data_IF_392064461414
#
_entry.id   IF_392064461414
#
_cell.length_a   1.000
_cell.length_b   1.000
_cell.length_c   1.000
_cell.angle_alpha   90.00
_cell.angle_beta   90.00
_cell.angle_gamma   90.00
#
_symmetry.space_group_name_H-M   'P 1'
#
loop_
_entity.id
_entity.type
_entity.pdbx_description
1 polymer ?
#
# COMPACT_ATOMS: atom_id res chain seq x y z
N UNK A 1 -2.14 -15.61 -35.79
CA UNK A 1 -0.73 -15.75 -34.94
C UNK A 1 0.31 -15.32 -36.22
N UNK A 2 0.18 -14.88 -36.87
CA UNK A 2 1.48 -14.89 -38.76
C UNK A 2 1.46 -13.88 -38.91
N UNK A 3 1.07 -12.76 -38.17
CA UNK A 3 1.58 -11.39 -38.57
C UNK A 3 2.76 -10.51 -38.50
N UNK A 4 3.17 -11.34 -37.20
CA UNK A 4 4.52 -10.89 -36.59
C UNK A 4 5.90 -10.90 -37.08
N UNK A 5 5.66 -13.02 -37.27
CA UNK A 5 6.73 -13.07 -38.05
C UNK A 5 7.51 -12.70 -38.95
N UNK A 6 6.29 -11.36 -40.03
CA UNK A 6 6.94 -11.02 -41.54
C UNK A 6 7.67 -9.55 -41.17
N UNK A 7 8.23 -9.09 -39.92
CA UNK A 7 8.18 -8.06 -39.39
C UNK A 7 10.35 -7.97 -38.91
N UNK A 8 10.45 -9.98 -38.91
CA UNK A 8 11.85 -10.08 -37.98
C UNK A 8 12.72 -10.44 -38.97
N UNK A 9 13.57 -9.28 -39.93
CA UNK A 9 14.54 -9.48 -41.04
C UNK A 9 15.87 -9.07 -40.06
N UNK A 10 16.27 -10.42 -39.55
CA UNK A 10 18.10 -10.63 -39.17
C UNK A 10 18.71 -9.14 -39.20
N UNK A 11 19.50 -8.29 -39.21
CA UNK A 11 20.32 -7.64 -39.41
C UNK A 11 21.73 -7.89 -39.88
N UNK A 12 22.15 -8.09 -41.38
CA UNK A 12 23.58 -8.71 -41.49
C UNK A 12 24.08 -7.43 -42.03
N UNK A 13 25.31 -6.97 -41.56
CA UNK A 13 26.25 -5.98 -41.80
C UNK A 13 26.01 -5.72 -42.93
N UNK A 14 25.71 -6.23 -44.58
CA UNK A 14 25.48 -5.70 -45.70
C UNK A 14 24.51 -5.48 -45.82
N UNK A 15 23.65 -5.04 -45.51
CA UNK A 15 22.47 -4.50 -45.73
C UNK A 15 21.68 -3.36 -45.15
N UNK A 16 22.52 -2.67 -44.48
CA UNK A 16 21.96 -1.32 -44.12
C UNK A 16 21.21 -0.53 -44.35
N UNK A 17 21.35 0.13 -45.85
CA UNK A 17 20.29 1.05 -46.58
C UNK A 17 18.89 0.60 -46.86
N UNK A 18 18.99 -0.91 -47.00
CA UNK A 18 17.69 -1.52 -47.38
C UNK A 18 16.93 -1.67 -45.88
N UNK A 19 17.00 -2.00 -44.69
CA UNK A 19 17.22 -1.75 -43.57
C UNK A 19 16.48 -0.66 -42.90
N UNK A 20 17.33 0.64 -43.00
CA UNK A 20 16.70 2.48 -42.81
C UNK A 20 16.02 2.02 -43.70
N UNK A 21 15.81 2.19 -45.51
CA UNK A 21 14.27 2.15 -46.08
C UNK A 21 13.22 1.83 -45.27
N UNK A 22 13.12 0.57 -44.86
CA UNK A 22 11.99 -0.26 -44.42
C UNK A 22 11.78 -0.02 -43.39
N UNK A 23 12.98 0.66 -42.48
CA UNK A 23 12.31 0.84 -40.74
C UNK A 23 11.91 2.51 -41.37
N UNK A 24 12.02 3.19 -41.98
CA UNK A 24 11.43 4.65 -41.82
C UNK A 24 10.00 4.65 -42.63
N UNK A 25 9.97 3.33 -43.63
CA UNK A 25 8.69 2.98 -44.37
C UNK A 25 7.74 2.67 -43.10
N UNK A 26 7.58 1.72 -42.58
CA UNK A 26 7.34 1.15 -41.16
C UNK A 26 6.85 2.36 -40.38
N UNK A 27 7.53 3.10 -39.92
CA UNK A 27 7.43 4.47 -38.93
C UNK A 27 6.40 5.79 -40.15
N UNK A 28 6.51 4.88 -40.85
CA UNK A 28 5.62 6.82 -41.70
C UNK A 28 3.85 6.20 -41.31
N UNK A 29 3.94 4.64 -41.81
CA UNK A 29 2.99 3.72 -41.55
C UNK A 29 1.69 4.02 -40.36
N UNK A 30 2.93 3.65 -39.07
CA UNK A 30 2.71 4.16 -37.90
C UNK A 30 2.27 5.09 -37.90
N UNK A 31 2.67 6.04 -37.76
CA UNK A 31 2.32 7.40 -38.24
C UNK A 31 1.04 8.25 -38.19
N UNK A 32 1.07 7.73 -39.89
CA UNK A 32 -0.19 7.90 -40.02
C UNK A 32 -1.70 7.18 -39.29
N UNK A 33 -1.80 5.38 -39.07
CA UNK A 33 -2.12 4.92 -38.10
C UNK A 33 -2.61 5.80 -36.89
N UNK A 34 -1.47 6.26 -35.97
CA UNK A 34 -1.75 6.99 -35.12
C UNK A 34 -2.66 8.50 -34.90
N UNK A 35 -2.72 9.13 -36.15
CA UNK A 35 -3.35 10.58 -36.66
C UNK A 35 -4.99 10.34 -37.21
N UNK A 36 -4.81 9.16 -37.34
CA UNK A 36 -6.49 8.48 -38.03
C UNK A 36 -7.36 8.27 -36.64
N UNK A 37 -6.86 8.10 -35.33
CA UNK A 37 -6.97 7.85 -34.33
C UNK A 37 -8.21 9.20 -34.04
N UNK A 38 -8.80 9.64 -33.41
CA UNK A 38 -9.96 10.33 -32.56
C UNK A 38 -8.83 11.73 -31.48
N UNK A 39 -8.36 12.75 -31.80
CA UNK A 39 -7.75 13.35 -31.22
C UNK A 39 -8.56 14.18 -29.93
N UNK A 40 -7.72 14.92 -29.22
CA UNK A 40 -7.93 15.82 -28.23
C UNK A 40 -6.89 16.62 -27.77
N UNK A 41 -7.35 18.56 -27.71
CA UNK A 41 -6.42 18.83 -26.56
C UNK A 41 -6.72 18.85 -25.29
N UNK A 42 -5.74 18.55 -24.60
CA UNK A 42 -5.30 18.81 -23.07
C UNK A 42 -4.09 19.46 -22.87
N UNK A 43 -4.70 20.79 -21.96
CA UNK A 43 -3.15 21.55 -21.79
C UNK A 43 -2.71 22.17 -22.75
N UNK A 44 -2.72 22.65 -23.66
CA UNK A 44 -2.56 22.95 -25.35
C UNK A 44 -1.70 21.61 -25.91
N UNK A 45 -1.48 20.59 -25.56
CA UNK A 45 -1.15 19.34 -26.53
C UNK A 45 -1.92 18.42 -27.07
N UNK A 46 -1.64 18.43 -27.98
CA UNK A 46 -2.50 17.21 -28.93
C UNK A 46 -2.57 15.60 -28.65
N UNK A 47 -3.38 15.29 -28.50
CA UNK A 47 -2.96 13.59 -27.70
C UNK A 47 -4.33 13.05 -28.64
N UNK A 48 -3.63 12.10 -29.46
CA UNK A 48 -4.72 10.95 -30.22
C UNK A 48 -4.82 9.74 -28.84
N UNK A 49 -6.19 9.32 -28.96
CA UNK A 49 -6.59 8.42 -28.25
C UNK A 49 -6.53 6.90 -29.07
N UNK A 50 -5.57 5.95 -28.21
CA UNK A 50 -4.91 4.30 -28.96
C UNK A 50 -5.88 3.36 -28.13
N UNK A 51 -6.41 2.22 -28.45
CA UNK A 51 -7.40 1.73 -28.51
C UNK A 51 -6.39 0.63 -27.62
N UNK A 52 -6.79 -0.03 -26.24
CA UNK A 52 -5.69 -1.00 -25.59
C UNK A 52 -5.31 -1.64 -26.23
N UNK A 53 -4.34 -2.29 -25.74
CA UNK A 53 -3.78 -3.84 -26.93
C UNK A 53 -4.40 -4.97 -26.74
N UNK A 54 -5.19 -5.17 -27.52
CA UNK A 54 -5.03 -6.81 -27.53
C UNK A 54 -4.41 -7.63 -27.27
N UNK A 55 -3.47 -7.19 -27.12
CA UNK A 55 -2.21 -8.43 -26.42
C UNK A 55 -2.28 -8.28 -25.31
N UNK A 56 -2.11 -9.45 -24.70
CA UNK A 56 -2.08 -9.60 -22.99
C UNK A 56 -0.84 -10.02 -22.91
N UNK A 57 -0.12 -9.31 -21.85
CA UNK A 57 1.15 -9.90 -21.48
C UNK A 57 0.88 -10.60 -20.51
N UNK A 58 1.88 -11.41 -20.26
CA UNK A 58 1.83 -12.49 -18.85
C UNK A 58 2.00 -11.79 -17.71
N UNK A 59 1.59 -11.48 -16.63
CA UNK A 59 2.05 -11.00 -15.73
C UNK A 59 1.71 -12.03 -14.59
N UNK A 60 2.41 -11.65 -13.28
CA UNK A 60 2.11 -13.15 -12.20
C UNK A 60 0.98 -12.46 -11.58
N UNK A 61 0.45 -13.28 -11.57
CA UNK A 61 -1.15 -12.79 -10.76
C UNK A 61 -0.71 -12.50 -9.40
N UNK A 62 -1.21 -11.67 -8.63
CA UNK A 62 -0.81 -11.42 -7.40
C UNK A 62 -1.94 -12.27 -6.77
N UNK A 63 -1.82 -13.55 -6.35
CA UNK A 63 -2.27 -14.34 -5.55
C UNK A 63 -3.02 -13.66 -4.13
N UNK A 64 -4.69 -13.52 -3.98
CA UNK A 64 -5.52 -13.12 -3.40
C UNK A 64 -4.84 -13.22 -2.07
N UNK A 65 -4.27 -12.29 -1.25
CA UNK A 65 -4.24 -12.92 0.37
C UNK A 65 -5.14 -13.37 1.05
N UNK A 66 -4.38 -14.80 1.44
CA UNK A 66 -5.37 -15.76 2.09
C UNK A 66 -6.01 -14.77 3.48
N UNK A 67 -6.95 -15.23 3.90
CA UNK A 67 -7.94 -14.30 5.14
C UNK A 67 -7.25 -14.43 6.30
N UNK A 68 -6.87 -13.49 6.78
CA UNK A 68 -5.96 -13.87 8.41
C UNK A 68 -7.13 -14.86 9.33
N UNK A 69 -6.64 -15.67 10.01
CA UNK A 69 -7.42 -16.65 11.28
C UNK A 69 -8.44 -15.57 11.90
N UNK A 70 -8.19 -14.24 12.19
CA UNK A 70 -8.97 -13.34 12.65
C UNK A 70 -9.84 -13.19 11.93
N UNK A 71 -9.56 -12.83 10.34
CA UNK A 71 -11.07 -12.23 9.45
C UNK A 71 -11.60 -13.02 9.20
N UNK A 72 -11.21 -14.35 9.20
CA UNK A 72 -12.28 -15.62 9.05
C UNK A 72 -13.02 -15.72 10.12
N UNK A 73 -12.69 -15.70 11.35
CA UNK A 73 -13.51 -15.41 12.54
C UNK A 73 -14.41 -14.13 12.71
N UNK A 74 -13.41 -13.07 12.22
CA UNK A 74 -14.71 -12.07 12.24
C UNK A 74 -15.76 -11.77 11.54
N UNK A 75 -15.93 -12.35 10.29
CA UNK A 75 -16.77 -12.72 8.89
C UNK A 75 -17.95 -13.55 9.73
N UNK A 76 -17.19 -15.13 10.26
CA UNK A 76 -18.34 -15.78 10.86
C UNK A 76 -19.10 -14.96 12.00
N UNK A 77 -18.55 -14.03 12.95
CA UNK A 77 -19.33 -13.91 13.94
C UNK A 77 -19.78 -12.18 13.48
N UNK A 78 -19.75 -11.57 12.42
CA UNK A 78 -20.25 -10.79 11.53
C UNK A 78 -19.38 -9.27 12.54
N UNK A 79 -18.58 -9.48 12.93
CA UNK A 79 -17.89 -8.12 13.87
C UNK A 79 -17.50 -7.60 12.41
N UNK A 80 -17.77 -6.37 12.32
CA UNK A 80 -18.00 -5.11 11.58
C UNK A 80 -16.41 -3.97 12.20
N UNK A 81 -15.35 -3.90 11.08
CA UNK A 81 -14.24 -2.83 11.35
C UNK A 81 -14.73 -1.42 11.44
N UNK A 82 -14.87 -1.10 12.67
CA UNK A 82 -15.49 0.22 12.88
C UNK A 82 -13.90 1.31 13.06
N UNK A 83 -14.09 2.49 12.27
CA UNK A 83 -12.99 3.30 12.31
C UNK A 83 -12.92 4.12 13.99
N UNK A 84 -11.93 4.19 14.42
CA UNK A 84 -11.67 4.85 15.49
C UNK A 84 -10.99 6.13 15.56
N UNK A 85 -11.24 7.33 16.16
CA UNK A 85 -9.91 8.27 16.24
C UNK A 85 -9.24 7.65 17.02
N UNK A 86 -7.82 8.87 16.69
CA UNK A 86 -6.43 8.77 16.93
C UNK A 86 -6.42 9.78 18.19
N UNK A 87 -7.08 10.82 18.27
CA UNK A 87 -7.57 11.98 19.48
C UNK A 87 -9.06 11.22 20.44
N UNK A 88 -8.35 11.38 21.96
CA UNK A 88 -10.07 10.89 22.91
C UNK A 88 -9.98 12.46 23.70
N UNK A 89 -11.21 12.77 23.70
CA UNK A 89 -11.00 13.87 24.57
C UNK A 89 -10.75 13.45 26.22
N UNK A 90 -10.24 14.13 26.81
CA UNK A 90 -9.72 13.94 28.17
C UNK A 90 -10.83 14.52 29.14
N UNK A 91 -11.47 14.00 30.18
CA UNK A 91 -12.26 15.17 31.23
C UNK A 91 -11.40 15.38 32.22
N UNK A 92 -10.23 14.49 32.50
CA UNK A 92 -9.06 15.29 33.72
C UNK A 92 -8.51 16.25 33.32
N UNK A 93 -8.13 16.56 31.82
CA UNK A 93 -6.92 17.32 31.37
C UNK A 93 -8.01 18.23 30.40
N UNK A 94 -9.05 18.39 30.40
CA UNK A 94 -10.09 18.92 29.81
C UNK A 94 -9.27 19.30 28.08
N UNK A 95 -8.59 18.28 27.91
CA UNK A 95 -8.04 18.14 26.24
C UNK A 95 -8.09 17.09 25.33
N UNK A 96 -8.15 17.11 24.15
CA UNK A 96 -7.59 16.35 23.14
C UNK A 96 -6.71 15.91 23.86
N UNK A 97 -6.30 14.46 23.83
CA UNK A 97 -5.12 13.37 24.14
C UNK A 97 -5.02 12.12 22.91
N UNK A 98 -4.17 12.04 22.75
CA UNK A 98 -4.06 10.67 22.09
C UNK A 98 -4.28 9.40 23.07
N UNK A 99 -5.31 8.68 22.06
CA UNK A 99 -5.39 7.28 22.40
C UNK A 99 -4.41 6.36 23.08
N UNK A 100 -2.98 6.46 22.37
CA UNK A 100 -2.37 5.57 22.85
C UNK A 100 -0.85 6.48 22.72
N UNK A 101 0.15 5.90 22.98
CA UNK A 101 1.63 6.72 23.14
C UNK A 101 2.02 7.56 24.52
N UNK A 102 3.26 7.78 24.82
CA UNK A 102 3.68 8.72 25.75
C UNK A 102 2.50 9.86 26.37
N UNK A 103 2.34 10.35 25.70
CA UNK A 103 1.49 11.53 25.91
C UNK A 103 -0.20 11.34 26.36
N UNK A 104 -0.64 9.73 25.86
CA UNK A 104 -2.30 9.11 26.53
C UNK A 104 -2.69 9.50 27.92
N UNK A 105 -3.55 9.71 28.13
CA UNK A 105 -4.12 10.41 29.48
C UNK A 105 -3.78 8.81 30.43
N UNK A 106 -3.23 7.78 30.40
CA UNK A 106 -2.90 6.82 31.33
C UNK A 106 -1.74 6.81 31.79
N UNK A 107 -0.74 7.76 30.51
CA UNK A 107 0.57 7.54 30.49
C UNK A 107 0.96 9.33 31.29
N UNK A 108 -0.16 10.36 30.67
CA UNK A 108 0.59 11.66 31.64
C UNK A 108 -0.12 11.40 33.34
N UNK A 109 -1.33 9.93 33.20
CA UNK A 109 -1.89 10.09 34.73
C UNK A 109 -0.18 9.45 35.27
N UNK A 110 0.74 8.68 34.73
CA UNK A 110 1.45 7.71 35.59
C UNK A 110 2.95 8.71 35.59
N UNK A 111 3.06 10.30 34.85
CA UNK A 111 3.50 11.08 34.76
C UNK A 111 3.47 12.11 35.92
N UNK A 112 2.17 12.47 36.38
CA UNK A 112 2.23 13.52 37.04
C UNK A 112 2.83 13.22 38.61
N UNK A 113 3.65 14.35 39.01
CA UNK A 113 5.29 14.21 39.87
C UNK A 113 3.99 13.70 41.06
N UNK A 114 2.77 13.78 41.24
CA UNK A 114 2.39 13.11 42.76
C UNK A 114 1.04 12.61 42.27
N UNK A 115 0.93 11.50 42.90
CA UNK A 115 0.00 10.37 42.62
C UNK A 115 -0.60 9.96 43.83
N UNK A 116 -1.76 10.59 44.23
CA UNK A 116 -2.35 9.91 45.59
C UNK A 116 -2.37 8.72 45.88
N UNK A 117 -1.64 7.83 46.78
CA UNK A 117 -1.90 6.37 46.58
C UNK A 117 -2.01 5.75 48.03
N UNK A 118 -2.83 5.35 48.22
CA UNK A 118 -3.04 4.48 49.40
C UNK A 118 -2.38 3.12 49.66
N UNK A 119 -1.04 2.97 49.02
CA UNK A 119 0.10 2.21 48.49
C UNK A 119 1.50 2.66 48.69
N UNK A 120 1.97 1.77 49.38
CA UNK A 120 3.50 1.34 49.30
C UNK A 120 4.39 1.60 47.71
N UNK A 121 5.05 2.79 47.69
CA UNK A 121 5.92 2.68 46.60
C UNK A 121 6.41 1.47 45.84
N UNK A 122 6.98 0.68 46.23
CA UNK A 122 7.78 -0.53 46.30
C UNK A 122 6.43 -1.53 45.30
N UNK A 123 5.07 -1.41 45.69
CA UNK A 123 4.14 -2.15 44.90
C UNK A 123 3.81 -1.58 43.70
N UNK A 124 3.84 -0.19 43.67
CA UNK A 124 3.61 0.95 42.14
C UNK A 124 4.95 0.31 40.92
N UNK A 125 6.14 0.12 41.64
CA UNK A 125 7.03 -0.22 40.56
C UNK A 125 7.26 -1.40 40.21
N UNK A 126 6.57 -2.44 41.08
CA UNK A 126 6.70 -3.97 40.73
C UNK A 126 5.47 -4.37 39.33
N UNK A 127 4.58 -3.15 40.10
CA UNK A 127 2.96 -3.41 38.84
C UNK A 127 3.64 -2.82 37.77
N UNK A 128 4.30 -1.56 37.96
CA UNK A 128 4.76 -1.21 36.24
C UNK A 128 5.83 -2.04 35.39
N UNK A 129 6.57 -2.88 36.06
CA UNK A 129 7.26 -3.88 36.06
C UNK A 129 6.75 -5.12 35.36
N UNK A 130 5.52 -5.38 35.61
CA UNK A 130 4.38 -6.37 35.46
C UNK A 130 3.63 -6.36 34.17
N UNK A 131 3.59 -4.86 34.33
CA UNK A 131 2.33 -4.49 33.04
C UNK A 131 3.56 -4.00 31.31
N UNK A 132 4.63 -3.69 31.67
CA UNK A 132 5.60 -3.64 30.82
C UNK A 132 6.22 -5.10 30.18
N UNK A 133 6.38 -6.34 31.32
CA UNK A 133 6.83 -7.99 30.88
C UNK A 133 5.22 -8.44 30.28
N UNK A 134 4.42 -7.65 30.82
CA UNK A 134 2.85 -8.26 29.81
C UNK A 134 2.84 -8.13 28.16
N UNK A 135 3.08 -6.49 28.22
CA UNK A 135 2.83 -5.51 27.24
C UNK A 135 3.85 -6.33 26.07
N UNK A 136 5.41 -6.68 26.48
CA UNK A 136 6.14 -7.44 25.73
C UNK A 136 5.75 -8.58 24.93
N UNK A 137 5.15 -9.32 26.12
CA UNK A 137 5.13 -10.54 25.62
C UNK A 137 3.71 -10.68 24.50
N UNK A 138 2.73 -10.00 25.00
CA UNK A 138 1.76 -9.62 24.02
C UNK A 138 2.02 -9.22 22.36
N UNK A 139 3.47 -8.29 22.30
CA UNK A 139 3.67 -7.97 21.44
C UNK A 139 4.62 -9.16 20.38
N UNK A 140 5.05 -10.26 21.06
CA UNK A 140 5.84 -11.29 20.39
C UNK A 140 4.58 -12.31 20.16
N UNK A 141 3.94 -12.31 20.71
CA UNK A 141 2.73 -13.16 20.53
C UNK A 141 1.45 -12.54 19.10
N UNK A 142 1.95 -11.91 19.36
CA UNK A 142 1.01 -11.08 17.60
C UNK A 142 2.25 -11.15 16.82
N UNK A 143 3.67 -10.74 16.95
CA UNK A 143 4.42 -10.79 15.76
C UNK A 143 4.51 -12.36 14.97
N UNK A 144 4.30 -13.30 16.32
CA UNK A 144 4.60 -14.99 15.70
C UNK A 144 3.16 -15.61 15.16
N UNK A 145 1.76 -14.55 15.03
CA UNK A 145 0.38 -14.78 14.63
C UNK A 145 0.47 -14.27 13.31
N UNK A 146 1.54 -13.25 12.86
CA UNK A 146 1.33 -12.70 11.14
C UNK A 146 2.29 -12.98 10.45
N UNK A 147 3.70 -14.00 10.49
CA UNK A 147 3.92 -15.85 10.08
C UNK A 147 3.08 -16.48 10.30
#
# INVERSE_FOLDING_TARGET
MQIIQQFLTAITEENTDTTNSSAQKMIKELVGSIKNNKSKRVEGSLIFEINPSLYILPKSINEEKESTKWESFAREKGIKKKKRSRMVFSEKFNKWLPRYGSRSEQNLILQGGVVEVKQSMSKMINEKRKRAKKNKENAEKNKNKHH
#
